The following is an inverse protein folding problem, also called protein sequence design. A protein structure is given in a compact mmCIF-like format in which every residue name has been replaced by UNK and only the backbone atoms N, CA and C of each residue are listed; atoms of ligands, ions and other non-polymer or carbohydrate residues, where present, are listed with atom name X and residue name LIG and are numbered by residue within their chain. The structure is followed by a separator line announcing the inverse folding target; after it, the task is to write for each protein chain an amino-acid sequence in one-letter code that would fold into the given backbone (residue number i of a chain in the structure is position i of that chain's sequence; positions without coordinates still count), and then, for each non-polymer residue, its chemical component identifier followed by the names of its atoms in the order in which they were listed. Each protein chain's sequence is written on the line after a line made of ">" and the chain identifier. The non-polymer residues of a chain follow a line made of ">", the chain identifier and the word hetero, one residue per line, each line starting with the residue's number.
data_IF_116788928684
#
_entry.id   IF_116788928684
#
_cell.length_a   1.000
_cell.length_b   1.000
_cell.length_c   1.000
_cell.angle_alpha   90.00
_cell.angle_beta   90.00
_cell.angle_gamma   90.00
#
_symmetry.space_group_name_H-M   'P 1'
#
loop_
_entity.id
_entity.type
_entity.pdbx_description
1 polymer ?
#
# COMPACT_ATOMS: atom_id res chain seq x y z
N UNK A 1 -39.75 -3.89 -11.14
CA UNK A 1 -38.96 -2.88 -11.71
C UNK A 1 -37.87 -4.14 -12.04
N UNK A 2 -37.70 -4.27 -13.28
CA UNK A 2 -36.57 -5.00 -13.53
C UNK A 2 -35.32 -5.04 -13.34
N UNK A 3 -34.48 -6.05 -12.21
CA UNK A 3 -33.24 -4.96 -11.75
C UNK A 3 -32.11 -4.49 -12.67
N UNK A 4 -32.07 -5.20 -14.61
CA UNK A 4 -31.35 -4.50 -15.25
C UNK A 4 -31.52 -3.11 -15.71
N UNK A 5 -32.90 -3.09 -15.85
CA UNK A 5 -33.86 -1.38 -16.30
C UNK A 5 -33.07 -0.14 -15.19
N UNK A 6 -33.30 -0.66 -13.92
CA UNK A 6 -32.47 0.44 -12.88
C UNK A 6 -31.53 1.00 -12.47
N UNK A 7 -30.03 -0.30 -13.09
CA UNK A 7 -29.25 -0.19 -13.04
C UNK A 7 -28.32 0.84 -13.95
N UNK A 8 -29.22 0.72 -15.63
CA UNK A 8 -28.66 1.15 -16.66
C UNK A 8 -29.84 2.74 -16.10
N UNK A 9 -30.37 2.80 -15.60
CA UNK A 9 -31.07 4.48 -14.96
C UNK A 9 -30.15 5.44 -14.20
N UNK A 10 -30.14 4.45 -12.94
CA UNK A 10 -28.59 4.79 -12.42
C UNK A 10 -27.51 5.39 -12.64
N UNK A 11 -26.99 4.38 -13.62
CA UNK A 11 -25.55 4.60 -14.23
C UNK A 11 -25.73 5.76 -15.21
N UNK A 12 -27.05 6.08 -15.89
CA UNK A 12 -26.95 7.41 -16.64
C UNK A 12 -26.98 8.63 -15.97
N UNK A 13 -27.49 8.39 -15.10
CA UNK A 13 -27.71 9.49 -13.69
C UNK A 13 -26.67 9.83 -13.08
N UNK A 14 -25.48 8.90 -13.13
CA UNK A 14 -24.52 8.80 -12.43
C UNK A 14 -23.04 9.71 -13.23
N UNK A 15 -23.42 9.07 -14.52
CA UNK A 15 -22.47 9.54 -15.74
C UNK A 15 -22.68 10.94 -16.19
N UNK A 16 -24.04 11.05 -16.09
CA UNK A 16 -24.68 13.03 -16.10
C UNK A 16 -24.21 14.00 -15.17
N UNK A 17 -23.95 13.42 -14.03
CA UNK A 17 -23.59 14.06 -13.05
C UNK A 17 -22.29 14.38 -12.98
N UNK A 18 -21.57 13.53 -13.35
CA UNK A 18 -20.25 13.37 -13.54
C UNK A 18 -19.67 14.39 -14.27
N UNK A 19 -20.18 14.39 -15.77
CA UNK A 19 -19.26 15.04 -16.65
C UNK A 19 -19.64 16.13 -16.55
N UNK A 20 -21.13 16.91 -15.72
CA UNK A 20 -21.44 18.40 -15.51
C UNK A 20 -20.10 18.80 -14.10
N UNK A 21 -19.98 17.76 -13.42
CA UNK A 21 -19.30 18.22 -12.23
C UNK A 21 -17.58 17.83 -11.98
N UNK A 22 -17.38 17.07 -13.10
CA UNK A 22 -15.90 16.74 -13.28
C UNK A 22 -14.64 17.19 -12.34
N UNK A 23 -14.69 18.70 -12.51
CA UNK A 23 -13.74 19.45 -11.39
C UNK A 23 -13.56 18.55 -9.95
N UNK A 24 -14.95 18.76 -9.82
CA UNK A 24 -15.39 18.40 -8.42
C UNK A 24 -14.79 16.71 -7.91
N UNK A 25 -15.33 16.03 -9.02
CA UNK A 25 -14.88 14.58 -9.38
C UNK A 25 -13.06 14.81 -9.17
N UNK A 26 -12.71 15.04 -9.53
CA UNK A 26 -10.88 15.41 -9.75
C UNK A 26 -10.42 15.81 -8.60
N UNK A 27 -11.09 16.96 -8.10
CA UNK A 27 -10.42 17.37 -6.43
C UNK A 27 -11.55 16.75 -5.48
N UNK A 28 -12.55 16.26 -5.40
CA UNK A 28 -12.88 15.99 -4.05
C UNK A 28 -12.79 14.01 -4.48
N UNK A 29 -13.68 13.47 -5.26
CA UNK A 29 -14.03 12.07 -5.42
C UNK A 29 -12.51 11.32 -5.59
N UNK A 30 -11.33 11.52 -6.19
CA UNK A 30 -10.75 10.67 -6.56
C UNK A 30 -9.50 10.80 -4.82
N UNK A 31 -9.08 12.30 -4.49
CA UNK A 31 -8.42 12.04 -3.24
C UNK A 31 -9.22 11.38 -2.02
N UNK A 32 -10.62 11.36 -1.90
CA UNK A 32 -11.20 10.63 -1.22
C UNK A 32 -10.83 9.01 -1.28
N UNK A 33 -11.30 8.44 -2.29
CA UNK A 33 -10.97 7.21 -2.82
C UNK A 33 -9.76 6.63 -2.75
N UNK A 34 -8.82 7.49 -3.23
CA UNK A 34 -7.19 6.48 -3.22
C UNK A 34 -7.10 6.99 -1.90
N UNK A 35 -6.78 8.13 -0.44
CA UNK A 35 -6.87 7.94 0.82
C UNK A 35 -8.07 6.82 1.54
N UNK A 36 -8.90 6.52 0.79
CA UNK A 36 -9.73 5.07 1.10
C UNK A 36 -8.93 4.28 0.94
N UNK A 37 -8.76 3.22 -0.04
CA UNK A 37 -7.61 2.51 -0.77
C UNK A 37 -6.71 2.34 0.06
N UNK A 38 -5.52 3.63 0.54
CA UNK A 38 -4.55 3.52 1.45
C UNK A 38 -5.09 3.43 2.89
N UNK A 39 -6.27 3.70 3.41
CA UNK A 39 -6.45 3.56 4.75
C UNK A 39 -5.81 4.47 5.09
N UNK A 40 -5.80 6.74 4.81
CA UNK A 40 -5.45 7.11 5.54
C UNK A 40 -6.84 8.23 5.55
N UNK A 41 -7.88 7.80 4.53
CA UNK A 41 -8.85 8.77 5.07
C UNK A 41 -10.17 7.85 5.57
N UNK A 42 -10.69 8.36 6.51
CA UNK A 42 -11.93 7.49 7.08
C UNK A 42 -11.50 5.41 7.54
N UNK A 43 -10.42 5.35 8.06
CA UNK A 43 -10.17 4.26 8.24
C UNK A 43 -10.86 3.82 9.41
N UNK A 44 -11.19 4.24 10.03
CA UNK A 44 -12.14 3.93 11.50
C UNK A 44 -13.33 3.91 11.07
N UNK A 45 -14.43 4.55 10.26
CA UNK A 45 -15.67 4.62 9.65
C UNK A 45 -15.59 3.45 9.01
N UNK A 46 -14.89 3.20 7.89
CA UNK A 46 -15.32 2.11 6.98
C UNK A 46 -14.75 0.68 8.04
N UNK A 47 -14.01 0.60 8.87
CA UNK A 47 -14.12 -1.04 10.03
C UNK A 47 -15.40 -0.57 10.70
N UNK A 48 -16.06 0.35 11.56
CA UNK A 48 -17.39 0.60 11.98
C UNK A 48 -18.31 0.18 10.37
N UNK A 49 -18.33 0.31 9.78
CA UNK A 49 -19.63 -0.04 9.04
C UNK A 49 -19.41 -1.53 8.35
N UNK A 50 -18.19 -2.21 8.14
CA UNK A 50 -17.79 -3.51 7.90
C UNK A 50 -18.04 -4.44 9.53
N UNK A 51 -17.85 -3.62 10.52
CA UNK A 51 -18.74 -4.26 11.98
C UNK A 51 -20.32 -4.46 11.75
N UNK A 52 -21.02 -3.31 10.96
CA UNK A 52 -22.28 -3.37 10.90
C UNK A 52 -22.63 -4.75 9.83
N UNK A 53 -22.12 -4.66 8.94
CA UNK A 53 -22.45 -5.79 7.67
C UNK A 53 -21.48 -7.14 7.87
N UNK A 54 -20.62 -7.16 8.47
CA UNK A 54 -19.87 -8.42 8.45
C UNK A 54 -19.30 -9.35 9.72
N UNK A 55 -19.84 -8.75 10.82
CA UNK A 55 -19.67 -9.50 12.24
C UNK A 55 -18.10 -9.61 12.84
N UNK A 56 -17.48 -8.95 12.50
CA UNK A 56 -15.63 -8.81 12.51
C UNK A 56 -15.22 -8.69 13.80
N UNK A 57 -14.82 -9.26 14.32
CA UNK A 57 -13.70 -8.90 15.77
C UNK A 57 -13.03 -7.42 15.37
N UNK A 58 -13.69 -6.27 15.83
CA UNK A 58 -12.74 -5.17 15.24
C UNK A 58 -11.36 -5.29 16.16
N UNK A 59 -11.17 -6.06 17.36
CA UNK A 59 -9.30 -5.90 17.56
C UNK A 59 -8.76 -6.82 16.29
N UNK A 60 -8.93 -7.87 15.46
CA UNK A 60 -8.06 -7.98 14.62
C UNK A 60 -8.38 -7.43 13.52
N UNK A 61 -9.13 -6.25 12.78
CA UNK A 61 -9.15 -5.40 11.98
C UNK A 61 -8.19 -4.16 12.40
N UNK A 62 -8.08 -4.11 13.54
CA UNK A 62 -7.26 -3.06 13.90
C UNK A 62 -5.51 -3.62 13.89
N UNK A 63 -5.57 -4.90 14.38
CA UNK A 63 -4.46 -5.47 14.32
C UNK A 63 -3.86 -5.15 12.40
N UNK A 64 -4.70 -5.67 11.82
CA UNK A 64 -4.36 -5.79 10.78
C UNK A 64 -3.98 -4.29 9.73
N UNK A 65 -4.48 -3.29 10.58
CA UNK A 65 -4.15 -2.31 9.82
C UNK A 65 -3.07 -0.93 11.00
N UNK A 66 -2.86 -1.57 11.66
CA UNK A 66 -1.25 -1.57 12.60
C UNK A 66 -0.37 -2.11 11.51
N UNK A 67 -0.26 -3.45 11.36
CA UNK A 67 0.81 -4.23 10.39
C UNK A 67 1.05 -3.77 9.22
N UNK A 68 -0.20 -2.96 8.49
CA UNK A 68 0.04 -2.22 7.63
C UNK A 68 0.60 -1.16 7.51
N UNK A 69 0.21 -0.37 8.52
CA UNK A 69 1.07 1.01 8.75
C UNK A 69 2.14 0.76 9.09
N UNK A 70 2.96 -0.12 9.58
CA UNK A 70 4.51 -0.76 9.69
C UNK A 70 5.11 -0.72 8.40
N UNK A 71 4.03 -1.36 7.62
CA UNK A 71 4.90 -2.07 6.42
C UNK A 71 5.01 -0.90 5.53
N UNK A 72 3.87 0.11 5.12
CA UNK A 72 4.21 1.44 4.60
C UNK A 72 6.02 1.70 4.62
N UNK A 73 6.45 2.73 5.80
CA UNK A 73 7.54 3.20 5.74
C UNK A 73 8.49 1.90 5.32
N UNK A 74 8.35 0.36 5.98
CA UNK A 74 9.43 -0.17 5.43
C UNK A 74 9.62 -0.97 4.12
N UNK A 75 8.46 -0.74 3.38
CA UNK A 75 7.94 -0.80 1.72
C UNK A 75 8.69 0.73 1.14
N UNK A 76 8.86 2.17 1.46
CA UNK A 76 9.07 3.07 1.39
C UNK A 76 10.53 3.12 1.19
N UNK A 77 11.33 2.66 2.82
CA UNK A 77 12.78 2.35 2.40
C UNK A 77 13.11 1.36 1.76
N UNK A 78 12.73 0.36 1.31
CA UNK A 78 12.90 -0.76 0.39
C UNK A 78 13.39 -0.28 -1.06
N UNK A 79 11.98 0.61 -1.47
CA UNK A 79 12.02 1.04 -3.00
C UNK A 79 13.19 2.21 -2.73
N UNK A 80 13.25 3.32 -1.81
CA UNK A 80 14.62 3.72 -2.12
C UNK A 80 15.97 3.01 -2.02
N UNK A 81 16.01 1.92 -1.32
CA UNK A 81 17.58 1.18 -1.22
C UNK A 81 17.39 0.63 -3.02
N UNK A 82 16.14 0.34 -3.52
CA UNK A 82 16.44 -0.36 -4.51
C UNK A 82 16.75 0.57 -5.83
N UNK A 83 15.85 1.95 -5.20
CA UNK A 83 16.71 3.49 -6.30
C UNK A 83 18.11 3.31 -6.00
N UNK A 84 18.46 3.43 -5.27
CA UNK A 84 19.53 4.08 -4.66
C UNK A 84 20.92 3.01 -5.58
N UNK A 85 20.31 1.40 -5.59
CA UNK A 85 21.44 0.49 -5.90
C UNK A 85 20.64 0.48 -7.58
N UNK A 86 20.27 0.78 -8.19
CA UNK A 86 19.97 1.26 -9.96
C UNK A 86 19.41 0.08 -10.19
N UNK A 87 18.63 -0.77 -9.15
CA UNK A 87 18.03 -1.95 -9.71
C UNK A 87 16.26 -2.03 -10.42
N UNK A 88 16.03 -2.33 -11.02
CA UNK A 88 14.38 -2.01 -11.69
C UNK A 88 13.33 -1.99 -10.61
N UNK A 89 12.67 -1.05 -10.63
CA UNK A 89 11.66 -0.81 -9.43
C UNK A 89 10.51 -1.19 -10.27
N UNK A 90 10.21 -0.89 -11.58
CA UNK A 90 9.17 -0.45 -12.29
C UNK A 90 8.18 -1.89 -11.98
N UNK A 91 8.64 -2.98 -12.03
CA UNK A 91 7.92 -4.42 -11.62
C UNK A 91 7.15 -4.61 -10.49
N UNK A 92 8.06 -3.97 -8.91
CA UNK A 92 6.95 -3.99 -8.00
C UNK A 92 6.09 -2.87 -7.82
N UNK A 93 6.60 -1.63 -8.17
CA UNK A 93 5.90 -0.05 -8.42
C UNK A 93 4.34 -0.69 -9.32
N UNK A 94 4.12 -1.07 -10.10
CA UNK A 94 3.41 -1.62 -11.11
C UNK A 94 2.22 -1.46 -10.60
N UNK A 95 1.98 -2.71 -9.39
CA UNK A 95 0.89 -3.26 -8.66
C UNK A 95 0.20 -1.89 -7.95
N UNK A 96 1.06 -1.40 -6.50
CA UNK A 96 0.55 -0.11 -6.27
C UNK A 96 0.05 1.04 -7.35
N UNK A 97 0.69 1.16 -8.65
CA UNK A 97 0.31 1.83 -9.49
C UNK A 97 -1.15 1.57 -10.05
N UNK A 98 -1.22 0.46 -10.37
CA UNK A 98 -2.31 0.21 -11.03
C UNK A 98 -3.43 -0.12 -9.80
N UNK A 99 -3.65 -0.23 -8.89
CA UNK A 99 -4.65 -0.77 -7.62
C UNK A 99 -4.98 1.20 -7.14
N UNK A 100 -3.93 2.01 -7.31
CA UNK A 100 -4.46 3.39 -7.11
C UNK A 100 -5.11 3.88 -8.14
N UNK A 101 -4.96 3.82 -9.14
CA UNK A 101 -5.62 3.47 -10.90
C UNK A 101 -6.77 3.17 -10.50
N UNK A 102 -7.07 2.28 -10.48
CA UNK A 102 -8.34 1.32 -10.14
C UNK A 102 -9.20 2.13 -9.36
N UNK A 103 -8.76 2.13 -7.82
CA UNK A 103 -9.56 2.89 -6.76
C UNK A 103 -9.54 4.41 -7.30
N UNK A 104 -8.98 5.09 -8.20
CA UNK A 104 -9.32 6.68 -8.73
C UNK A 104 -10.49 6.54 -9.03
N UNK A 105 -10.48 5.53 -10.74
CA UNK A 105 -11.58 5.57 -11.97
C UNK A 105 -12.67 4.75 -11.03
N UNK A 106 -12.86 3.81 -9.95
CA UNK A 106 -14.00 2.92 -9.81
C UNK A 106 -14.64 3.38 -8.33
N UNK A 107 -14.50 2.38 -7.53
CA UNK A 107 -14.77 2.84 -6.52
C UNK A 107 -13.07 2.18 -4.83
N UNK A 108 -13.07 3.31 -4.50
CA UNK A 108 -11.92 3.28 -3.38
C UNK A 108 -12.31 1.81 -2.09
N UNK A 109 -12.69 1.03 -2.88
CA UNK A 109 -12.87 -0.66 -1.96
C UNK A 109 -11.50 -0.50 -1.01
N UNK A 110 -11.31 -0.87 0.19
CA UNK A 110 -10.35 -1.87 1.00
C UNK A 110 -10.00 -3.01 0.15
N UNK A 111 -11.09 -3.26 -0.12
CA UNK A 111 -11.15 -5.02 -0.82
C UNK A 111 -9.90 -5.21 -2.13
N UNK A 112 -9.62 -3.89 -2.42
CA UNK A 112 -8.97 -4.21 -4.11
C UNK A 112 -7.63 -3.93 -4.12
N UNK A 113 -7.23 -3.68 -2.80
CA UNK A 113 -5.63 -3.68 -2.05
C UNK A 113 -4.59 -4.63 -1.99
N UNK A 114 -5.38 -6.15 -1.59
CA UNK A 114 -4.86 -7.12 -1.82
C UNK A 114 -3.49 -7.65 -2.63
N UNK A 115 -3.31 -7.27 -4.07
CA UNK A 115 -2.41 -7.56 -4.88
C UNK A 115 -0.77 -6.33 -4.93
N UNK A 116 -1.62 -4.94 -4.00
CA UNK A 116 -0.52 -4.29 -4.00
C UNK A 116 0.40 -4.74 -2.58
N UNK A 117 -0.57 -5.09 -1.72
CA UNK A 117 0.09 -5.61 -0.68
C UNK A 117 1.42 -6.31 -0.32
N UNK A 118 1.17 -7.37 -1.64
CA UNK A 118 1.85 -8.31 -1.50
C UNK A 118 3.48 -7.46 -2.09
N UNK A 119 3.37 -7.11 -2.96
CA UNK A 119 4.48 -6.01 -3.54
C UNK A 119 5.10 -4.91 -2.29
N UNK A 120 4.18 -4.82 -1.23
CA UNK A 120 4.81 -3.28 -0.32
C UNK A 120 5.47 -4.91 0.77
N UNK A 121 5.03 -6.01 0.97
CA UNK A 121 5.95 -6.72 1.61
C UNK A 121 6.95 -6.94 0.94
N UNK A 122 7.18 -7.54 -0.28
CA UNK A 122 8.45 -7.71 -0.76
C UNK A 122 9.31 -6.30 -1.20
N UNK A 123 8.77 -5.67 -1.07
CA UNK A 123 9.29 -3.61 -0.42
C UNK A 123 10.49 -3.47 0.97
N UNK A 124 8.93 -3.95 1.81
CA UNK A 124 9.40 -4.22 3.34
C UNK A 124 11.05 -5.29 3.47
N UNK A 125 10.26 -6.45 2.65
CA UNK A 125 11.79 -7.47 3.08
C UNK A 125 13.45 -7.53 2.17
N UNK A 126 13.03 -6.34 1.26
CA UNK A 126 14.72 -5.53 0.71
C UNK A 126 14.66 -4.59 1.85
N UNK A 127 14.15 -3.90 3.01
CA UNK A 127 14.61 -2.98 3.40
C UNK A 127 15.02 -4.04 4.21
N UNK A 128 14.98 -4.69 4.92
CA UNK A 128 15.33 -5.56 6.37
C UNK A 128 16.82 -6.03 5.65
N UNK A 129 16.70 -6.75 4.48
CA UNK A 129 18.03 -7.43 4.09
C UNK A 129 19.20 -6.12 3.70
N UNK A 130 18.54 -4.91 2.93
CA UNK A 130 19.57 -3.85 3.25
C UNK A 130 19.94 -3.62 4.80
N UNK A 131 19.13 -4.00 5.45
CA UNK A 131 19.43 -3.75 6.72
C UNK A 131 20.59 -4.67 7.55
N UNK A 132 20.40 -5.84 7.25
CA UNK A 132 20.92 -7.19 7.59
C UNK A 132 22.53 -7.35 6.79
N UNK A 133 22.80 -6.41 5.88
CA UNK A 133 23.69 -6.56 5.03
C UNK A 133 24.79 -5.46 6.18
N UNK A 134 24.45 -4.67 5.96
CA UNK A 134 24.60 -3.21 6.55
C UNK A 134 25.46 -3.90 8.20
N UNK A 135 24.99 -4.55 8.88
CA UNK A 135 25.40 -5.21 9.85
C UNK A 135 26.23 -6.43 10.02
N UNK A 136 25.82 -7.12 9.05
CA UNK A 136 27.15 -8.16 8.88
C UNK A 136 28.24 -7.40 8.27
N UNK A 137 28.21 -6.81 7.43
CA UNK A 137 29.57 -5.70 7.17
C UNK A 137 30.25 -5.14 8.10
N UNK A 138 29.93 -4.87 8.92
CA UNK A 138 30.35 -4.35 10.38
C UNK A 138 31.05 -5.38 10.81
N UNK A 139 30.08 -6.76 11.24
CA UNK A 139 30.85 -7.77 11.66
C UNK A 139 32.27 -8.76 10.93
N UNK A 140 32.02 -8.46 9.91
CA UNK A 140 33.22 -9.08 8.92
C UNK A 140 34.54 -8.26 8.95
N UNK A 141 34.40 -6.90 9.17
CA UNK A 141 35.56 -6.33 9.63
C UNK A 141 36.17 -6.08 10.62
N UNK A 142 35.32 -6.58 11.38
CA UNK A 142 35.66 -6.10 13.24
C UNK A 142 36.43 -7.90 13.47
N UNK A 143 35.91 -8.50 12.96
CA UNK A 143 36.71 -10.23 13.17
C UNK A 143 38.34 -10.03 12.41
N UNK A 144 38.30 -9.53 11.39
CA UNK A 144 39.64 -9.70 10.14
C UNK A 144 40.76 -8.37 11.02
N UNK A 145 40.05 -7.38 11.80
CA UNK A 145 41.10 -6.71 12.49
C UNK A 145 41.80 -7.46 13.70
N UNK A 146 40.94 -8.73 14.48
CA UNK A 146 41.85 -8.83 15.55
C UNK A 146 42.30 -10.20 15.16
N UNK A 147 42.32 -11.06 14.06
CA UNK A 147 42.76 -11.88 13.71
C UNK A 147 44.12 -11.35 13.11
N UNK A 148 44.31 -10.13 12.46
CA UNK A 148 45.60 -9.41 11.43
C UNK A 148 46.58 -9.08 12.53
N UNK A 149 46.02 -8.73 13.91
CA UNK A 149 46.93 -8.32 14.69
C UNK A 149 47.61 -9.22 15.44
N UNK A 150 47.21 -10.34 15.78
CA UNK A 150 47.35 -11.89 16.25
C UNK A 150 48.73 -12.63 15.29
N UNK A 151 48.70 -12.41 13.89
CA UNK A 151 49.04 -13.11 12.94
C UNK A 151 50.53 -12.73 13.00
N UNK A 152 50.95 -10.95 13.63
CA UNK A 152 52.05 -10.32 12.96
C UNK A 152 52.76 -10.03 14.60
N UNK A 153 52.16 -11.19 15.62
CA UNK A 153 53.63 -11.22 17.02
C UNK A 153 53.84 -12.62 16.37
#
# INVERSE_FOLDING_TARGET
>A
MDESRRDAEYRDRGLDYASRHWPRLVVHAIPKRVGRLWGVYAPIQQLRADKLVEGRTFKLSVLGLVQYWFLLPLAGMGALTLRRSGRPLMPLLAWPLVVTVVAALTMGATRYRVPAEVALVLLAAVSLDALASHYRGRWWHRTNEGTARTLLR
#
